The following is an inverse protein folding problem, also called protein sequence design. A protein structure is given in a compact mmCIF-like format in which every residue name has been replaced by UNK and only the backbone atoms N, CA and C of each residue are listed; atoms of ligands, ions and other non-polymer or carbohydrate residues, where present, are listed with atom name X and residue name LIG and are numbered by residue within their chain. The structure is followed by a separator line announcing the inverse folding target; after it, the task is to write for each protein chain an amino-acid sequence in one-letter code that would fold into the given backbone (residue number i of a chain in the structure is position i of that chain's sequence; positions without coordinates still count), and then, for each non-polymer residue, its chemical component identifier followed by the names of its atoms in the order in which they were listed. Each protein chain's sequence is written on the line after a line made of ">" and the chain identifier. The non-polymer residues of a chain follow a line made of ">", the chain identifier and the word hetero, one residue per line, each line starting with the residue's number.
data_IF_640526727860
#
_entry.id   IF_640526727860
#
_cell.length_a   1.000
_cell.length_b   1.000
_cell.length_c   1.000
_cell.angle_alpha   90.00
_cell.angle_beta   90.00
_cell.angle_gamma   90.00
#
_symmetry.space_group_name_H-M   'P 1'
#
loop_
_entity.id
_entity.type
_entity.pdbx_description
1 polymer ?
#
# COMPACT_ATOMS: atom_id res chain seq x y z
N UNK A 1 -1.40 4.24 -20.39
CA UNK A 1 -2.77 4.85 -21.45
C UNK A 1 -3.87 4.52 -19.95
N UNK A 2 -3.74 4.28 -18.65
CA UNK A 2 -4.63 4.27 -18.11
C UNK A 2 -5.92 5.47 -17.93
N UNK A 3 -5.24 6.72 -17.96
CA UNK A 3 -6.30 7.96 -17.92
C UNK A 3 -6.24 8.48 -19.29
N UNK A 4 -6.44 7.66 -20.04
CA UNK A 4 -6.84 8.17 -21.93
C UNK A 4 -7.91 9.07 -21.98
N UNK A 5 -9.05 8.73 -20.99
CA UNK A 5 -10.49 9.92 -21.20
C UNK A 5 -9.91 10.88 -21.04
N UNK A 6 -9.00 10.99 -19.73
CA UNK A 6 -8.65 12.63 -19.39
C UNK A 6 -8.29 13.09 -20.04
N UNK A 7 -6.67 12.37 -20.95
CA UNK A 7 -5.76 12.56 -22.62
C UNK A 7 -7.44 13.22 -22.97
N UNK A 8 -7.32 12.50 -23.48
CA UNK A 8 -8.87 12.91 -24.94
C UNK A 8 -9.57 14.21 -24.18
N UNK A 9 -10.13 14.35 -22.95
CA UNK A 9 -10.71 15.48 -22.64
C UNK A 9 -10.16 16.91 -22.44
N UNK A 10 -9.13 16.73 -22.46
CA UNK A 10 -8.49 17.88 -22.69
C UNK A 10 -8.00 18.36 -24.25
N UNK A 11 -8.07 17.17 -24.76
CA UNK A 11 -7.70 17.22 -26.88
C UNK A 11 -5.88 17.52 -26.61
N UNK A 12 -5.33 16.42 -25.64
CA UNK A 12 -3.86 16.65 -25.23
C UNK A 12 -3.00 15.27 -26.17
N UNK A 13 -3.66 14.47 -26.77
CA UNK A 13 -3.11 13.40 -27.45
C UNK A 13 -2.34 13.77 -28.75
N UNK A 14 -2.22 14.99 -28.90
CA UNK A 14 -0.50 15.62 -29.65
C UNK A 14 0.58 15.52 -28.80
N UNK A 15 0.37 16.30 -27.21
CA UNK A 15 1.45 16.37 -26.70
C UNK A 15 2.22 15.00 -25.82
N UNK A 16 1.07 14.03 -25.51
CA UNK A 16 1.45 13.12 -25.09
C UNK A 16 2.09 12.15 -26.00
N UNK A 17 1.64 12.04 -27.46
CA UNK A 17 2.15 11.44 -28.41
C UNK A 17 3.73 11.62 -28.29
N UNK A 18 4.18 13.14 -28.27
CA UNK A 18 5.23 14.01 -28.79
C UNK A 18 6.29 13.64 -27.92
N UNK A 19 5.53 13.20 -26.20
CA UNK A 19 6.33 13.20 -25.05
C UNK A 19 6.94 11.82 -24.35
N UNK A 20 5.60 10.56 -25.55
CA UNK A 20 5.98 9.60 -25.71
C UNK A 20 7.20 9.37 -26.81
N UNK A 21 7.30 9.80 -27.85
CA UNK A 21 8.03 9.55 -28.73
C UNK A 21 9.37 10.33 -28.78
N UNK A 22 9.64 11.38 -27.98
CA UNK A 22 11.10 11.91 -27.45
C UNK A 22 11.31 10.61 -26.35
N UNK A 23 11.03 10.12 -25.09
CA UNK A 23 10.93 9.10 -24.59
C UNK A 23 11.77 7.71 -24.77
N UNK A 24 10.69 7.19 -26.27
CA UNK A 24 11.33 6.39 -26.59
C UNK A 24 13.16 6.48 -27.46
N UNK A 25 12.81 7.65 -28.03
CA UNK A 25 14.13 8.69 -29.09
C UNK A 25 15.01 8.09 -28.03
N UNK A 26 14.92 9.20 -27.13
CA UNK A 26 16.02 9.04 -26.01
C UNK A 26 16.58 7.16 -25.13
N UNK A 27 15.49 6.42 -24.87
CA UNK A 27 15.50 4.75 -24.97
C UNK A 27 16.60 4.31 -26.36
N UNK A 28 15.74 5.29 -27.29
CA UNK A 28 16.74 4.42 -28.77
C UNK A 28 18.60 4.87 -28.96
N UNK A 29 18.46 5.87 -28.66
CA UNK A 29 19.99 6.53 -28.80
C UNK A 29 20.85 6.13 -27.78
N UNK A 30 20.28 5.90 -26.30
CA UNK A 30 21.04 4.67 -25.31
C UNK A 30 21.28 3.38 -25.89
N UNK A 31 20.32 2.54 -26.24
CA UNK A 31 20.59 1.53 -26.61
C UNK A 31 21.24 1.39 -28.00
N UNK A 32 21.22 2.29 -29.05
CA UNK A 32 22.21 2.21 -29.97
C UNK A 32 23.61 2.21 -29.93
N UNK A 33 23.79 3.47 -28.93
CA UNK A 33 24.86 3.45 -28.17
C UNK A 33 25.91 2.27 -27.77
N UNK A 34 25.21 1.58 -26.81
CA UNK A 34 25.54 0.34 -26.11
C UNK A 34 25.63 -0.74 -26.92
N UNK A 35 25.19 -0.92 -28.03
CA UNK A 35 25.14 -1.65 -29.31
C UNK A 35 26.58 -1.90 -30.20
N UNK A 36 26.64 -0.22 -30.30
CA UNK A 36 27.64 0.10 -31.37
C UNK A 36 28.85 0.03 -30.72
N UNK A 37 29.27 0.41 -29.09
CA UNK A 37 29.71 -0.36 -28.21
C UNK A 37 30.53 -1.29 -28.25
N UNK A 38 28.86 -2.30 -28.11
CA UNK A 38 29.52 -4.09 -27.83
C UNK A 38 30.08 -4.79 -29.33
N UNK A 39 29.81 -3.44 -30.70
CA UNK A 39 30.11 -4.31 -32.12
C UNK A 39 31.62 -4.02 -32.20
N UNK A 40 31.54 -2.85 -31.83
CA UNK A 40 33.03 -2.45 -32.00
C UNK A 40 34.31 -3.04 -31.24
N UNK A 41 33.63 -3.25 -29.74
CA UNK A 41 34.45 -4.62 -28.59
C UNK A 41 34.71 -5.61 -29.58
N UNK A 42 33.56 -5.91 -29.88
CA UNK A 42 33.86 -7.62 -30.52
C UNK A 42 34.40 -8.00 -31.67
N UNK A 43 34.29 -6.72 -32.79
CA UNK A 43 34.98 -6.99 -33.81
C UNK A 43 36.19 -6.45 -33.21
N UNK A 44 36.77 -5.84 -32.53
CA UNK A 44 38.21 -5.21 -32.36
C UNK A 44 38.88 -6.96 -32.03
N UNK A 45 38.08 -7.54 -30.76
CA UNK A 45 38.23 -8.62 -30.61
C UNK A 45 38.60 -10.00 -31.28
N UNK A 46 37.61 -10.00 -32.50
CA UNK A 46 37.93 -11.06 -33.75
C UNK A 46 38.47 -10.63 -34.23
N UNK A 47 39.03 -9.05 -35.18
CA UNK A 47 40.03 -8.64 -35.37
C UNK A 47 41.88 -8.99 -34.94
N UNK A 48 41.61 -9.00 -33.93
CA UNK A 48 42.98 -9.56 -32.93
C UNK A 48 43.19 -11.25 -33.17
N UNK A 49 42.00 -11.85 -33.07
CA UNK A 49 42.11 -13.25 -32.68
C UNK A 49 42.02 -13.73 -34.13
N UNK A 50 41.89 -13.30 -35.07
CA UNK A 50 42.39 -13.77 -36.43
C UNK A 50 43.82 -13.00 -37.00
N UNK A 51 44.15 -11.95 -36.75
CA UNK A 51 45.25 -11.46 -36.80
C UNK A 51 46.45 -12.55 -36.01
N UNK A 52 46.18 -12.85 -34.86
CA UNK A 52 47.14 -13.56 -34.14
C UNK A 52 47.06 -14.94 -34.56
N UNK A 53 46.29 -15.61 -35.13
CA UNK A 53 46.05 -16.79 -36.06
C UNK A 53 46.67 -16.67 -37.48
N UNK A 54 47.10 -16.00 -38.02
CA UNK A 54 47.49 -15.52 -39.38
C UNK A 54 49.28 -15.55 -39.03
N UNK A 55 49.49 -14.55 -37.52
CA UNK A 55 50.96 -14.29 -37.43
C UNK A 55 51.60 -15.95 -36.90
N UNK A 56 50.27 -16.35 -36.41
CA UNK A 56 50.78 -17.76 -35.53
C UNK A 56 51.07 -18.59 -36.90
N UNK A 57 50.38 -19.12 -37.87
CA UNK A 57 50.48 -19.59 -39.00
C UNK A 57 51.38 -19.13 -39.97
N UNK A 58 52.00 -18.28 -40.13
CA UNK A 58 52.70 -17.28 -40.90
C UNK A 58 54.30 -18.28 -40.20
N UNK A 59 54.37 -17.45 -38.68
CA UNK A 59 55.50 -17.97 -37.82
C UNK A 59 55.89 -19.58 -37.93
N UNK A 60 54.78 -20.36 -37.62
CA UNK A 60 54.76 -22.07 -37.92
C UNK A 60 54.93 -22.64 -39.47
N UNK A 61 54.50 -22.15 -40.31
CA UNK A 61 54.45 -22.17 -41.40
C UNK A 61 56.24 -22.25 -41.82
N UNK A 62 57.02 -20.86 -41.09
CA UNK A 62 58.22 -20.64 -41.81
C UNK A 62 59.19 -22.09 -40.71
N UNK A 63 58.64 -22.42 -39.60
CA UNK A 63 59.29 -23.06 -38.56
C UNK A 63 59.29 -24.77 -39.07
N UNK A 64 58.10 -25.11 -39.40
CA UNK A 64 58.28 -26.35 -40.93
C UNK A 64 58.71 -26.42 -42.23
N UNK A 65 59.06 -24.80 -42.57
CA UNK A 65 59.91 -25.10 -43.71
C UNK A 65 61.59 -24.98 -43.36
N UNK A 66 62.10 -24.84 -41.96
CA UNK A 66 63.45 -24.98 -41.49
C UNK A 66 63.49 -25.81 -41.10
N UNK A 67 62.37 -27.11 -41.05
CA UNK A 67 62.53 -28.22 -40.08
C UNK A 67 62.48 -28.18 -38.51
N UNK A 68 62.40 -27.14 -38.18
CA UNK A 68 61.92 -27.05 -36.85
C UNK A 68 60.51 -27.98 -36.18
N UNK A 69 59.55 -27.70 -37.21
CA UNK A 69 58.33 -28.12 -36.62
C UNK A 69 57.98 -29.60 -37.94
N UNK A 70 57.29 -30.44 -37.39
CA UNK A 70 56.19 -30.48 -38.74
C UNK A 70 54.96 -30.08 -38.61
N UNK A 71 54.37 -30.99 -40.45
CA UNK A 71 53.01 -29.86 -40.30
C UNK A 71 51.84 -30.30 -39.63
N UNK A 72 52.30 -31.76 -38.86
CA UNK A 72 51.41 -32.27 -37.68
C UNK A 72 51.19 -31.31 -36.55
N UNK A 73 52.02 -31.41 -36.11
CA UNK A 73 52.38 -30.32 -35.08
C UNK A 73 51.73 -28.95 -34.80
N UNK A 74 51.87 -28.32 -36.33
CA UNK A 74 51.97 -26.98 -36.57
C UNK A 74 49.93 -27.09 -36.69
N UNK A 75 49.66 -28.17 -36.70
CA UNK A 75 47.92 -28.39 -37.31
C UNK A 75 47.66 -28.32 -35.55
N UNK A 76 47.92 -29.35 -35.12
CA UNK A 76 47.35 -29.46 -33.59
C UNK A 76 47.81 -28.42 -33.06
N UNK A 77 48.84 -27.59 -33.00
CA UNK A 77 48.99 -26.25 -32.06
C UNK A 77 47.76 -25.50 -32.76
N UNK A 78 47.61 -25.15 -33.79
CA UNK A 78 46.12 -24.60 -34.41
C UNK A 78 44.90 -24.87 -33.73
N UNK A 79 44.71 -26.15 -33.66
CA UNK A 79 43.66 -26.80 -33.38
C UNK A 79 43.26 -26.68 -31.51
N UNK A 80 44.43 -26.67 -31.18
CA UNK A 80 44.74 -26.08 -29.53
C UNK A 80 43.84 -24.43 -29.15
N UNK A 81 44.58 -23.91 -29.96
CA UNK A 81 44.93 -22.26 -29.98
C UNK A 81 43.04 -22.19 -30.48
N UNK A 82 42.58 -23.02 -31.21
CA UNK A 82 40.67 -22.71 -31.50
C UNK A 82 40.01 -22.71 -29.83
N UNK A 83 40.23 -24.28 -29.65
CA UNK A 83 39.84 -24.41 -28.33
C UNK A 83 40.11 -23.58 -27.24
N UNK A 84 41.33 -23.21 -27.00
CA UNK A 84 41.54 -22.48 -26.02
C UNK A 84 40.64 -21.04 -25.70
N UNK A 85 41.10 -20.85 -27.11
CA UNK A 85 40.39 -18.84 -27.79
C UNK A 85 38.48 -19.22 -27.49
N UNK A 86 37.93 -20.41 -28.20
CA UNK A 86 36.23 -20.66 -27.59
C UNK A 86 36.06 -21.04 -26.03
N UNK A 87 37.39 -21.30 -25.09
CA UNK A 87 36.58 -21.96 -24.13
C UNK A 87 36.69 -20.79 -23.48
N UNK A 88 37.48 -19.63 -23.62
CA UNK A 88 38.32 -18.34 -23.08
C UNK A 88 36.49 -17.27 -23.63
N UNK A 89 35.86 -17.44 -24.60
CA UNK A 89 35.16 -17.02 -25.09
C UNK A 89 33.61 -16.99 -24.32
N UNK A 90 33.07 -18.42 -23.86
CA UNK A 90 32.35 -19.03 -23.61
C UNK A 90 32.40 -18.74 -21.80
N UNK A 91 33.56 -19.00 -20.85
CA UNK A 91 33.72 -18.14 -19.97
C UNK A 91 33.20 -16.81 -19.48
N UNK A 92 34.08 -15.75 -20.94
CA UNK A 92 33.85 -14.38 -20.72
C UNK A 92 32.27 -14.11 -20.92
N UNK A 93 31.24 -14.89 -21.27
CA UNK A 93 30.16 -14.83 -21.64
C UNK A 93 29.15 -15.46 -20.30
N UNK A 94 29.80 -16.55 -19.84
CA UNK A 94 28.99 -17.15 -18.76
C UNK A 94 29.06 -15.46 -17.30
N UNK A 95 30.62 -15.62 -17.51
CA UNK A 95 30.88 -14.26 -16.41
C UNK A 95 29.63 -12.79 -16.94
N UNK A 96 29.47 -12.41 -18.00
CA UNK A 96 28.61 -11.47 -18.27
C UNK A 96 27.37 -11.60 -18.12
N UNK A 97 26.69 -13.60 -18.01
CA UNK A 97 25.81 -13.65 -17.58
C UNK A 97 25.35 -13.69 -16.23
N UNK A 98 26.29 -14.44 -15.41
CA UNK A 98 26.32 -14.68 -13.83
C UNK A 98 26.42 -12.60 -13.72
N UNK A 99 26.92 -12.32 -13.55
CA UNK A 99 26.75 -10.64 -13.47
C UNK A 99 25.47 -10.06 -13.57
N UNK A 100 24.91 -10.05 -14.83
CA UNK A 100 23.34 -9.59 -15.05
C UNK A 100 22.56 -10.40 -13.97
N UNK A 101 22.23 -11.98 -13.65
CA UNK A 101 22.06 -12.52 -13.00
C UNK A 101 22.04 -11.67 -11.08
N UNK A 102 23.07 -11.56 -11.02
CA UNK A 102 23.48 -11.20 -9.76
C UNK A 102 22.95 -9.51 -9.66
N UNK A 103 22.85 -8.71 -10.25
CA UNK A 103 22.53 -7.72 -10.42
C UNK A 103 20.53 -7.45 -10.83
N UNK A 104 20.05 -8.92 -11.22
CA UNK A 104 18.77 -8.57 -10.62
C UNK A 104 18.24 -9.52 -9.35
N UNK A 105 19.19 -10.03 -9.32
CA UNK A 105 18.81 -10.75 -7.74
C UNK A 105 19.28 -10.24 -6.21
N UNK A 106 20.54 -8.72 -6.52
CA UNK A 106 20.07 -8.10 -5.44
C UNK A 106 18.76 -7.36 -5.47
N UNK A 107 18.26 -6.40 -5.75
CA UNK A 107 16.88 -6.47 -6.27
C UNK A 107 15.48 -7.32 -5.20
N UNK A 108 15.98 -8.29 -5.62
CA UNK A 108 14.92 -9.33 -4.95
C UNK A 108 15.56 -9.55 -3.58
N UNK A 109 17.11 -9.65 -3.19
CA UNK A 109 17.54 -9.98 -1.83
C UNK A 109 16.99 -9.05 -1.25
N UNK A 110 17.42 -7.55 -1.75
CA UNK A 110 17.33 -6.23 -0.74
C UNK A 110 15.59 -6.46 -0.35
N UNK A 111 14.30 -6.48 -1.27
CA UNK A 111 13.24 -7.12 -0.45
C UNK A 111 12.98 -8.34 0.00
N UNK A 112 13.74 -8.88 0.13
CA UNK A 112 13.45 -10.33 1.01
C UNK A 112 14.23 -10.15 2.43
N UNK A 113 15.41 -9.18 2.67
CA UNK A 113 16.04 -8.83 3.96
C UNK A 113 15.37 -7.76 4.44
N UNK A 114 14.19 -7.09 3.47
CA UNK A 114 13.60 -5.82 4.53
C UNK A 114 13.27 -6.51 5.69
N UNK A 115 13.32 -5.68 6.42
CA UNK A 115 12.58 -5.97 7.85
C UNK A 115 12.02 -4.70 7.81
N UNK A 116 10.66 -4.63 8.67
CA UNK A 116 9.38 -3.94 9.52
C UNK A 116 9.97 -3.02 9.74
N UNK A 117 9.81 -1.85 9.88
CA UNK A 117 10.40 -0.25 10.60
C UNK A 117 9.64 -0.99 12.08
N UNK A 118 8.39 -1.17 12.06
CA UNK A 118 8.03 -1.60 13.60
C UNK A 118 8.32 -2.81 14.14
N UNK A 119 9.15 -3.06 14.84
CA UNK A 119 9.53 -4.59 15.85
C UNK A 119 7.90 -5.37 16.51
N UNK A 120 8.44 -6.43 16.24
CA UNK A 120 6.98 -6.90 17.14
C UNK A 120 7.74 -7.70 17.76
N UNK A 121 8.06 -7.13 18.80
CA UNK A 121 8.96 -7.27 20.08
C UNK A 121 7.96 -7.79 21.27
N UNK A 122 6.63 -7.20 21.00
CA UNK A 122 5.69 -6.93 22.42
C UNK A 122 5.25 -8.42 23.02
N UNK A 123 5.17 -8.74 23.42
CA UNK A 123 4.65 -10.67 24.22
C UNK A 123 3.00 -10.19 24.78
N UNK A 124 2.74 -9.34 25.33
CA UNK A 124 1.81 -8.87 26.29
C UNK A 124 0.47 -8.91 25.15
N UNK A 125 -0.79 -10.07 25.60
CA UNK A 125 -1.89 -10.19 25.08
C UNK A 125 -2.49 -8.39 25.48
N UNK A 126 -3.46 -8.20 24.19
CA UNK A 126 -4.29 -6.70 24.77
C UNK A 126 -5.90 -7.32 25.61
N UNK A 127 -5.71 -6.91 26.69
CA UNK A 127 -6.71 -6.75 27.64
C UNK A 127 -8.11 -6.57 26.84
N UNK A 128 -9.41 -7.47 27.01
CA UNK A 128 -10.67 -6.89 26.40
C UNK A 128 -11.11 -6.02 27.16
N UNK A 129 -12.29 -5.40 26.39
CA UNK A 129 -13.08 -4.41 27.36
C UNK A 129 -12.82 -2.77 28.27
N UNK A 130 -11.51 -3.00 27.58
CA UNK A 130 -10.95 -1.45 28.06
C UNK A 130 -10.70 -0.41 27.61
N UNK A 131 -10.40 0.85 28.58
CA UNK A 131 -10.23 2.22 27.73
C UNK A 131 -9.27 2.13 27.03
N UNK A 132 -9.36 2.94 25.97
CA UNK A 132 -8.11 3.50 25.10
C UNK A 132 -7.28 4.93 25.72
N UNK A 133 -6.09 5.15 25.67
CA UNK A 133 -5.36 6.57 26.33
C UNK A 133 -4.64 6.74 25.35
N UNK A 134 -4.90 8.12 24.72
CA UNK A 134 -3.36 8.86 24.23
C UNK A 134 -2.68 9.24 25.52
N UNK A 135 -1.40 9.75 25.96
CA UNK A 135 -1.00 10.24 26.80
C UNK A 135 0.23 11.18 26.23
N UNK A 136 0.15 11.77 26.02
CA UNK A 136 1.34 12.98 25.48
C UNK A 136 1.85 12.69 24.38
N UNK A 137 0.79 12.37 23.17
CA UNK A 137 2.01 11.52 21.84
C UNK A 137 2.21 12.91 21.47
N UNK A 138 3.49 12.50 20.91
CA UNK A 138 4.16 13.34 19.95
C UNK A 138 4.25 12.59 18.55
N UNK A 139 4.60 13.17 17.25
CA UNK A 139 4.41 12.28 16.18
C UNK A 139 4.86 13.17 14.91
N UNK A 140 5.47 12.65 13.97
CA UNK A 140 5.76 13.43 12.48
C UNK A 140 6.23 12.56 11.54
N UNK A 141 6.08 12.28 10.74
CA UNK A 141 5.98 11.09 9.77
C UNK A 141 7.31 11.42 8.87
N UNK A 142 8.21 10.59 9.10
CA UNK A 142 9.88 10.27 8.70
C UNK A 142 9.95 10.62 7.79
N UNK A 143 9.10 10.76 6.67
CA UNK A 143 9.66 11.95 5.22
C UNK A 143 9.21 13.08 5.84
N UNK A 144 9.33 13.86 6.98
CA UNK A 144 8.44 14.95 7.11
C UNK A 144 8.74 15.37 8.76
N UNK A 145 10.32 15.13 8.90
CA UNK A 145 10.39 14.74 10.54
C UNK A 145 10.31 16.27 11.22
N UNK A 146 10.42 17.02 10.18
CA UNK A 146 10.26 18.94 11.44
C UNK A 146 9.00 19.30 11.32
N UNK A 147 8.06 18.61 10.49
CA UNK A 147 6.92 19.02 10.46
C UNK A 147 5.54 17.60 11.85
N UNK A 148 5.79 18.37 12.79
CA UNK A 148 4.94 17.62 13.68
C UNK A 148 3.58 17.23 13.49
N UNK A 149 2.63 15.66 13.23
CA UNK A 149 1.39 15.73 12.74
C UNK A 149 0.73 15.53 14.06
N UNK A 150 0.91 15.01 15.25
CA UNK A 150 0.80 15.20 16.41
C UNK A 150 2.06 15.81 17.58
N UNK A 151 1.23 17.00 18.34
CA UNK A 151 2.24 17.52 19.13
C UNK A 151 1.02 17.86 20.85
N UNK A 152 1.86 16.71 21.82
CA UNK A 152 0.75 16.94 23.10
C UNK A 152 -0.54 15.94 22.78
N UNK A 153 -0.34 15.37 22.10
CA UNK A 153 -1.99 14.88 21.80
C UNK A 153 -2.48 13.98 23.05
N UNK A 154 -2.97 14.08 24.27
CA UNK A 154 -3.96 13.75 24.84
C UNK A 154 -5.37 13.43 24.58
N UNK A 155 -5.52 12.08 24.91
CA UNK A 155 -7.38 11.63 24.57
C UNK A 155 -7.14 10.43 25.47
N UNK A 156 -8.59 10.48 26.09
CA UNK A 156 -9.01 9.03 26.97
C UNK A 156 -10.32 8.71 26.12
N UNK A 157 -10.39 7.60 25.93
CA UNK A 157 -11.67 6.74 25.50
C UNK A 157 -12.01 5.69 26.29
N UNK A 158 -13.50 6.01 26.77
CA UNK A 158 -13.81 4.81 27.56
C UNK A 158 -14.15 3.81 26.95
N UNK A 159 -14.15 2.77 27.27
CA UNK A 159 -15.00 1.03 27.07
C UNK A 159 -16.30 1.38 25.88
N UNK A 160 -16.44 1.03 24.47
CA UNK A 160 -17.84 1.39 24.38
C UNK A 160 -18.21 2.42 24.40
N UNK A 161 -17.28 3.65 24.29
CA UNK A 161 -17.87 5.10 23.80
C UNK A 161 -17.80 5.00 22.08
N UNK A 162 -18.30 6.35 21.80
CA UNK A 162 -18.24 6.23 20.42
C UNK A 162 -17.80 7.74 20.27
N UNK A 163 -16.58 7.86 19.66
CA UNK A 163 -15.92 9.54 19.75
C UNK A 163 -16.29 9.83 18.24
N UNK A 164 -16.35 10.97 18.04
CA UNK A 164 -16.11 11.33 16.54
C UNK A 164 -14.86 12.20 16.95
N UNK A 165 -13.86 12.26 15.74
CA UNK A 165 -12.82 12.72 15.57
C UNK A 165 -13.10 14.30 14.62
N UNK A 166 -13.19 15.51 14.66
CA UNK A 166 -14.05 16.32 13.98
C UNK A 166 -12.30 17.28 13.95
N UNK A 167 -11.72 18.41 12.32
CA UNK A 167 -10.98 19.27 12.79
C UNK A 167 -10.55 20.13 11.14
N UNK A 168 -9.79 20.39 10.60
CA UNK A 168 -9.47 21.25 9.36
C UNK A 168 -8.45 19.82 8.77
N UNK A 169 -8.54 20.02 7.08
CA UNK A 169 -7.36 19.03 6.74
C UNK A 169 -6.21 19.42 7.42
N UNK A 170 -5.09 18.66 7.64
CA UNK A 170 -4.03 18.46 8.51
C UNK A 170 -4.08 18.73 10.04
N UNK A 171 -5.21 18.68 10.18
CA UNK A 171 -5.41 18.15 11.64
C UNK A 171 -4.75 17.47 12.55
N UNK A 172 -4.36 16.05 12.04
CA UNK A 172 -3.88 15.05 12.21
C UNK A 172 -4.74 13.86 12.86
N UNK A 173 -5.83 13.97 12.03
CA UNK A 173 -7.26 12.96 12.20
C UNK A 173 -6.76 11.70 11.57
N UNK A 174 -6.11 10.94 10.59
CA UNK A 174 -5.69 10.24 9.95
C UNK A 174 -4.70 9.54 10.36
N UNK A 175 -3.55 10.20 11.06
CA UNK A 175 -2.62 9.99 12.04
C UNK A 175 -2.77 9.38 13.18
N UNK A 176 -4.12 9.66 13.78
CA UNK A 176 -4.60 9.12 14.82
C UNK A 176 -5.05 7.47 14.52
N UNK A 177 -5.46 7.07 13.43
CA UNK A 177 -5.78 5.98 12.85
C UNK A 177 -4.24 4.97 13.03
N UNK A 178 -3.51 5.78 11.87
CA UNK A 178 -1.97 5.16 11.38
C UNK A 178 -1.29 4.98 12.58
N UNK A 179 -0.82 5.57 13.48
CA UNK A 179 -0.74 5.17 15.42
C UNK A 179 -1.53 4.02 15.67
N UNK A 180 -3.15 4.44 15.79
CA UNK A 180 -3.54 2.93 16.63
C UNK A 180 -3.91 1.72 15.65
N UNK A 181 -3.21 1.71 14.58
CA UNK A 181 -2.89 0.12 13.52
C UNK A 181 -1.19 -0.09 13.88
N UNK A 182 -1.05 0.94 14.60
CA UNK A 182 0.79 0.61 14.70
C UNK A 182 1.76 0.76 13.25
N UNK A 183 1.04 1.81 12.44
CA UNK A 183 1.88 1.63 11.00
C UNK A 183 3.14 2.41 11.72
N UNK A 184 2.84 3.67 12.14
CA UNK A 184 3.92 4.18 13.57
C UNK A 184 3.61 3.62 14.91
N UNK A 185 5.09 3.79 15.64
CA UNK A 185 4.88 4.52 16.82
C UNK A 185 5.72 5.74 17.04
N UNK A 186 4.84 6.27 18.29
CA UNK A 186 5.27 7.49 18.86
C UNK A 186 6.85 7.89 18.65
N UNK A 187 7.13 9.16 18.81
CA UNK A 187 8.15 9.86 19.22
C UNK A 187 8.13 10.01 20.31
N UNK A 188 7.03 10.31 21.25
CA UNK A 188 7.44 10.39 22.29
C UNK A 188 6.06 10.67 23.06
N UNK A 189 5.88 9.95 24.21
CA UNK A 189 4.37 9.91 25.03
C UNK A 189 4.16 8.54 24.82
N UNK A 190 2.63 7.81 25.37
CA UNK A 190 2.41 6.28 24.41
C UNK A 190 1.41 6.51 24.40
N UNK A 191 0.42 5.20 23.57
CA UNK A 191 -0.71 4.84 23.70
C UNK A 191 -1.13 3.75 24.13
N UNK A 192 -2.20 3.61 25.10
CA UNK A 192 -2.45 2.52 25.95
C UNK A 192 -4.03 2.12 25.53
N UNK A 193 -3.79 0.62 25.80
CA UNK A 193 -4.73 -0.12 26.06
C UNK A 193 -5.17 -0.98 27.03
N UNK A 194 -6.07 -0.68 27.79
CA UNK A 194 -5.95 -1.41 29.37
C UNK A 194 -5.07 -1.15 30.12
N UNK A 195 -4.25 0.25 30.23
CA UNK A 195 -3.18 0.26 30.96
C UNK A 195 -1.88 -0.06 30.69
N UNK A 196 -1.63 -1.16 29.24
CA UNK A 196 -0.18 -1.67 28.67
C UNK A 196 -0.12 -0.88 27.56
N UNK A 197 1.34 -0.55 27.12
CA UNK A 197 1.39 0.10 26.09
C UNK A 197 1.38 -0.61 24.88
N UNK A 198 0.53 0.04 23.97
CA UNK A 198 0.74 -0.81 22.55
C UNK A 198 2.05 -1.36 21.66
N UNK A 199 2.90 -0.84 22.41
CA UNK A 199 4.57 -0.96 21.66
C UNK A 199 5.10 -2.03 22.48
N UNK A 200 4.24 -2.91 23.86
CA UNK A 200 4.51 -3.69 24.49
C UNK A 200 3.89 -5.33 24.45
N UNK A 201 2.54 -4.79 23.33
CA UNK A 201 1.51 -5.90 22.50
C UNK A 201 2.43 -6.71 21.73
N UNK A 202 2.15 -8.36 21.29
CA UNK A 202 2.25 -8.57 19.98
C UNK A 202 1.38 -7.84 19.03
N UNK A 203 2.12 -7.63 17.88
CA UNK A 203 1.43 -6.71 16.70
C UNK A 203 0.21 -7.12 16.24
N UNK A 204 0.30 -8.75 16.27
CA UNK A 204 -0.74 -9.51 15.58
C UNK A 204 -2.32 -9.67 16.46
N UNK A 205 -2.03 -9.92 17.59
CA UNK A 205 -2.89 -10.10 18.70
C UNK A 205 -3.82 -8.48 18.67
N UNK A 206 -3.18 -7.73 18.37
CA UNK A 206 -3.65 -5.98 18.38
C UNK A 206 -4.49 -5.73 17.79
N UNK A 207 -4.04 -6.03 16.16
CA UNK A 207 -4.61 -5.73 14.96
C UNK A 207 -5.89 -6.86 14.49
N UNK A 208 -5.83 -7.98 15.44
CA UNK A 208 -7.21 -8.41 15.49
C UNK A 208 -8.13 -7.65 16.54
N UNK A 209 -7.86 -6.78 17.16
CA UNK A 209 -9.05 -6.22 17.86
C UNK A 209 -9.27 -5.26 17.44
N UNK A 210 -9.12 -4.24 16.40
CA UNK A 210 -9.37 -3.47 15.52
C UNK A 210 -9.63 -3.79 13.93
N UNK A 211 -10.58 -3.02 13.86
CA UNK A 211 -11.21 -3.41 12.10
C UNK A 211 -10.92 -1.88 11.52
N UNK A 212 -10.68 -1.04 10.73
CA UNK A 212 -10.19 -0.09 10.05
C UNK A 212 -11.66 -0.65 8.56
N UNK A 213 -12.30 0.20 8.65
CA UNK A 213 -13.14 0.52 7.77
C UNK A 213 -13.05 2.35 6.61
N UNK A 214 -11.88 2.21 6.08
CA UNK A 214 -11.63 3.19 5.06
C UNK A 214 -12.42 4.42 4.32
N UNK A 215 -12.45 5.04 3.99
CA UNK A 215 -12.63 5.67 3.13
C UNK A 215 -12.95 5.17 1.92
N UNK A 216 -11.90 4.87 1.55
CA UNK A 216 -12.31 4.15 -0.15
C UNK A 216 -11.85 2.75 0.16
N UNK A 217 -12.68 1.74 0.43
CA UNK A 217 -13.03 0.34 0.45
C UNK A 217 -12.00 -0.34 -0.92
N UNK A 218 -10.80 -1.11 -0.30
CA UNK A 218 -10.02 -2.01 -0.98
C UNK A 218 -10.23 -3.19 -1.26
N UNK A 219 -10.91 -3.92 -1.93
CA UNK A 219 -11.38 -4.93 -2.14
C UNK A 219 -10.24 -5.77 -3.13
N UNK A 220 -9.94 -7.01 -2.89
CA UNK A 220 -8.76 -8.12 -3.63
C UNK A 220 -9.54 -8.57 -4.65
N UNK A 221 -8.73 -8.93 -5.59
CA UNK A 221 -8.91 -9.77 -6.43
C UNK A 221 -9.58 -11.13 -5.93
N UNK A 222 -10.61 -11.38 -6.43
CA UNK A 222 -11.59 -12.54 -5.60
C UNK A 222 -13.13 -12.67 -5.68
N UNK A 223 -13.47 -13.59 -4.75
CA UNK A 223 -15.25 -14.01 -4.87
C UNK A 223 -15.46 -12.62 -3.56
N UNK A 224 -17.00 -12.34 -3.63
CA UNK A 224 -17.24 -11.37 -2.60
C UNK A 224 -16.76 -12.21 -1.42
N UNK A 225 -16.90 -13.21 -0.84
CA UNK A 225 -16.88 -14.45 0.23
C UNK A 225 -15.31 -14.11 0.41
N UNK A 226 -14.98 -14.34 -0.38
CA UNK A 226 -13.06 -14.00 0.11
C UNK A 226 -13.02 -12.59 0.36
N UNK A 227 -13.63 -11.60 0.06
CA UNK A 227 -13.33 -10.60 -0.12
C UNK A 227 -14.24 -9.82 1.77
N UNK A 228 -14.98 -10.41 2.10
CA UNK A 228 -15.77 -10.47 3.29
C UNK A 228 -15.05 -10.95 4.23
N UNK A 229 -14.55 -12.15 4.06
CA UNK A 229 -13.73 -13.17 4.96
C UNK A 229 -12.19 -12.90 5.42
N UNK A 230 -11.77 -11.84 4.60
CA UNK A 230 -10.42 -11.45 4.60
C UNK A 230 -10.31 -10.99 6.02
N UNK A 231 -9.21 -11.31 6.87
CA UNK A 231 -8.67 -11.43 7.73
C UNK A 231 -9.62 -12.40 9.34
N UNK A 232 -10.85 -13.14 8.82
CA UNK A 232 -11.09 -14.17 9.35
C UNK A 232 -10.57 -15.29 9.68
N UNK A 233 -10.81 -15.81 10.76
CA UNK A 233 -10.15 -17.39 11.39
C UNK A 233 -10.89 -18.19 11.08
N UNK A 234 -11.00 -19.02 9.90
CA UNK A 234 -11.67 -20.25 9.24
C UNK A 234 -13.66 -19.83 9.41
N UNK A 235 -13.62 -19.10 8.20
CA UNK A 235 -15.18 -18.19 8.19
C UNK A 235 -16.09 -19.40 7.61
N UNK A 236 -17.64 -19.31 8.46
CA UNK A 236 -17.83 -20.13 7.56
C UNK A 236 -19.25 -19.17 6.96
N UNK A 237 -19.82 -19.96 5.80
CA UNK A 237 -20.41 -19.40 5.07
C UNK A 237 -21.15 -18.95 5.53
N UNK A 238 -22.31 -19.19 6.72
CA UNK A 238 -23.62 -18.56 7.96
C UNK A 238 -23.05 -17.57 8.39
N UNK A 239 -21.44 -17.60 8.91
CA UNK A 239 -20.99 -16.29 9.23
C UNK A 239 -20.52 -14.92 8.36
N UNK A 240 -20.55 -15.08 7.08
CA UNK A 240 -20.01 -13.91 6.16
C UNK A 240 -21.55 -14.11 5.69
N UNK A 241 -22.31 -14.74 5.67
CA UNK A 241 -23.99 -14.08 5.47
C UNK A 241 -24.51 -13.67 6.32
N UNK A 242 -24.34 -13.92 7.25
CA UNK A 242 -25.27 -12.81 8.56
C UNK A 242 -24.26 -11.20 8.83
N UNK A 243 -23.02 -11.33 8.83
CA UNK A 243 -22.09 -10.36 8.33
C UNK A 243 -22.84 -9.63 7.34
N UNK A 244 -22.76 -9.52 5.76
CA UNK A 244 -23.44 -9.17 4.50
C UNK A 244 -24.56 -8.64 5.02
N UNK A 245 -25.93 -9.23 5.94
CA UNK A 245 -26.86 -9.11 6.20
C UNK A 245 -27.07 -7.33 7.01
N UNK A 246 -25.81 -8.15 7.83
CA UNK A 246 -26.07 -6.65 9.02
C UNK A 246 -25.49 -5.18 8.30
N UNK A 247 -24.31 -5.95 7.00
CA UNK A 247 -23.72 -4.53 6.58
C UNK A 247 -24.87 -4.13 5.45
N UNK A 248 -25.81 -4.52 5.75
CA UNK A 248 -27.47 -4.58 4.02
C UNK A 248 -26.60 -4.86 3.21
N UNK A 249 -25.50 -5.81 2.58
CA UNK A 249 -24.91 -6.01 1.78
C UNK A 249 -25.50 -7.23 1.26
N UNK A 250 -26.23 -8.23 1.76
CA UNK A 250 -26.81 -9.29 1.31
C UNK A 250 -27.50 -9.48 -0.17
N UNK A 251 -28.49 -7.74 -0.09
CA UNK A 251 -29.58 -8.47 -0.97
C UNK A 251 -28.73 -8.30 -2.15
N UNK A 252 -28.04 -7.17 -2.18
CA UNK A 252 -27.46 -7.05 -3.99
C UNK A 252 -26.22 -7.96 -4.03
N UNK A 253 -25.70 -8.80 -3.24
CA UNK A 253 -24.96 -9.74 -3.42
C UNK A 253 -25.82 -10.94 -4.44
N UNK A 254 -26.64 -11.44 -3.73
CA UNK A 254 -28.19 -12.07 -3.82
C UNK A 254 -28.61 -11.76 -5.67
N UNK A 255 -27.94 -10.44 -6.05
CA UNK A 255 -28.57 -10.37 -7.31
C UNK A 255 -27.70 -10.23 -8.53
N UNK A 256 -26.37 -10.70 -8.03
CA UNK A 256 -25.42 -11.02 -9.03
C UNK A 256 -25.54 -12.51 -9.27
N UNK A 257 -24.79 -12.53 -10.31
CA UNK A 257 -24.74 -13.91 -10.87
C UNK A 257 -24.40 -14.67 -10.46
N UNK A 258 -23.72 -15.01 -9.71
CA UNK A 258 -22.63 -16.27 -8.66
C UNK A 258 -22.97 -16.28 -7.31
N UNK A 259 -24.10 -14.57 -6.67
CA UNK A 259 -23.68 -14.35 -5.61
C UNK A 259 -22.48 -14.61 -4.81
N UNK A 260 -22.37 -14.86 -3.60
CA UNK A 260 -20.98 -14.85 -2.84
C UNK A 260 -19.87 -15.39 -3.58
N UNK A 261 -19.97 -16.28 -4.92
CA UNK A 261 -19.00 -16.69 -5.61
C UNK A 261 -18.16 -15.50 -6.65
N UNK A 262 -19.54 -14.27 -6.65
CA UNK A 262 -19.21 -13.34 -7.75
C UNK A 262 -17.72 -13.40 -7.92
N UNK A 263 -17.21 -13.31 -8.89
CA UNK A 263 -15.72 -12.49 -9.26
C UNK A 263 -15.54 -10.99 -9.55
N UNK A 264 -14.81 -10.52 -8.26
CA UNK A 264 -15.14 -8.74 -8.61
C UNK A 264 -13.87 -8.42 -9.42
N UNK A 265 -12.94 -9.37 -9.62
CA UNK A 265 -11.49 -8.53 -10.26
C UNK A 265 -10.66 -8.06 -9.97
N UNK A 266 -10.18 -7.25 -10.31
CA UNK A 266 -8.59 -6.53 -9.87
C UNK A 266 -9.56 -5.15 -9.65
N UNK A 267 -9.51 -4.83 -7.65
CA UNK A 267 -10.23 -3.86 -6.99
C UNK A 267 -11.43 -3.61 -6.92
N UNK A 268 -12.49 -4.90 -7.13
CA UNK A 268 -13.43 -4.79 -7.54
C UNK A 268 -14.41 -3.66 -8.42
N UNK A 269 -13.95 -3.39 -9.40
CA UNK A 269 -14.11 -2.26 -10.81
C UNK A 269 -15.77 -2.39 -10.85
N UNK A 270 -16.35 -3.55 -10.75
CA UNK A 270 -17.94 -4.05 -11.17
C UNK A 270 -18.56 -3.59 -10.33
N UNK A 271 -18.45 -3.31 -8.82
CA UNK A 271 -19.20 -2.47 -7.65
C UNK A 271 -19.65 -1.34 -7.61
N UNK A 272 -20.86 -0.88 -7.50
CA UNK A 272 -20.45 0.80 -7.01
C UNK A 272 -20.19 0.93 -5.92
N UNK A 273 -19.88 2.34 -5.51
CA UNK A 273 -19.14 3.22 -4.31
C UNK A 273 -19.54 2.46 -3.46
N UNK A 274 -20.83 2.33 -2.80
CA UNK A 274 -21.50 2.54 -2.01
C UNK A 274 -21.96 0.69 -1.78
N UNK A 275 -21.45 -0.31 -2.58
CA UNK A 275 -21.74 -1.64 -3.07
C UNK A 275 -20.26 -2.15 -2.41
N UNK A 276 -19.39 -1.40 -2.45
CA UNK A 276 -17.77 -1.59 -1.98
C UNK A 276 -17.89 -1.30 -0.51
N UNK A 277 -18.18 -0.47 -0.35
CA UNK A 277 -18.79 0.21 1.53
C UNK A 277 -19.43 -0.91 2.05
N UNK A 278 -20.07 -1.43 1.98
CA UNK A 278 -21.16 -2.36 2.59
C UNK A 278 -20.51 -3.65 2.63
N UNK A 279 -19.47 -4.44 1.44
CA UNK A 279 -18.42 -5.45 1.83
C UNK A 279 -17.60 -4.87 2.73
N UNK A 280 -16.83 -3.54 2.67
CA UNK A 280 -16.01 -3.29 3.72
C UNK A 280 -16.42 -3.47 5.14
N UNK A 281 -17.60 -3.05 5.26
CA UNK A 281 -18.23 -2.88 6.26
C UNK A 281 -18.68 -4.76 7.03
N UNK A 282 -18.79 -5.47 6.26
CA UNK A 282 -19.25 -6.67 6.04
C UNK A 282 -17.87 -7.13 7.14
N UNK A 283 -17.18 -7.13 6.08
CA UNK A 283 -15.41 -7.13 6.68
C UNK A 283 -15.61 -6.91 7.99
N UNK A 284 -15.37 -5.92 8.60
CA UNK A 284 -15.20 -5.25 9.49
C UNK A 284 -16.09 -6.03 11.14
N UNK A 285 -17.45 -6.34 10.28
CA UNK A 285 -18.51 -6.90 11.34
C UNK A 285 -18.21 -8.33 11.48
N UNK A 286 -17.66 -9.01 10.36
CA UNK A 286 -17.14 -10.84 10.65
C UNK A 286 -16.07 -10.65 11.09
N UNK A 287 -14.87 -9.78 11.46
CA UNK A 287 -14.09 -9.70 12.12
C UNK A 287 -14.07 -9.34 13.76
N UNK A 288 -15.27 -8.78 14.34
CA UNK A 288 -15.79 -8.67 15.77
C UNK A 288 -14.92 -7.71 16.66
N UNK A 289 -14.27 -6.95 15.85
CA UNK A 289 -13.58 -5.89 16.68
C UNK A 289 -13.70 -5.10 18.18
N UNK A 290 -12.73 -5.24 18.58
CA UNK A 290 -13.12 -4.52 19.86
C UNK A 290 -13.38 -2.95 19.91
N UNK A 291 -12.40 -2.64 19.08
CA UNK A 291 -12.02 -0.97 18.16
C UNK A 291 -11.88 -1.07 17.23
N UNK A 292 -13.12 -0.22 16.60
CA UNK A 292 -13.51 -0.18 15.18
C UNK A 292 -13.18 1.50 14.92
N UNK A 293 -12.78 1.69 13.49
CA UNK A 293 -12.28 2.81 12.76
C UNK A 293 -12.78 3.34 11.81
N UNK A 294 -13.64 3.99 12.05
CA UNK A 294 -14.58 4.83 10.56
C UNK A 294 -13.76 5.26 10.04
N UNK A 295 -13.27 5.76 8.62
CA UNK A 295 -12.21 6.97 8.07
C UNK A 295 -13.34 7.42 6.93
N UNK A 296 -14.72 8.62 6.95
CA UNK A 296 -15.60 8.65 6.24
C UNK A 296 -16.70 7.81 5.83
N UNK A 297 -16.90 7.31 5.79
CA UNK A 297 -17.61 5.62 5.70
C UNK A 297 -18.49 6.12 4.78
N UNK A 298 -19.25 7.86 4.60
CA UNK A 298 -20.32 7.81 3.87
C UNK A 298 -19.93 8.77 2.32
N UNK A 299 -18.70 9.42 2.47
CA UNK A 299 -18.79 10.13 1.23
C UNK A 299 -18.63 9.48 -0.25
N UNK A 300 -19.32 10.33 -0.92
CA UNK A 300 -19.31 9.63 -2.71
C UNK A 300 -20.32 8.46 -2.90
N UNK A 301 -21.34 8.11 -1.76
CA UNK A 301 -22.36 7.53 -1.91
C UNK A 301 -24.00 8.60 -2.43
N UNK A 302 -24.71 7.36 -3.35
CA UNK A 302 -25.79 8.02 -3.57
C UNK A 302 -27.05 7.65 -2.46
N UNK A 303 -27.70 8.83 -2.56
CA UNK A 303 -29.09 8.55 -1.23
C UNK A 303 -29.13 7.14 -0.54
N UNK A 304 -29.52 6.30 -1.44
CA UNK A 304 -30.19 4.82 -1.20
C UNK A 304 -28.84 4.24 -0.54
N UNK A 305 -27.59 4.09 -0.99
CA UNK A 305 -26.52 3.49 -0.56
C UNK A 305 -26.11 4.25 0.59
N UNK A 306 -26.34 5.49 0.80
CA UNK A 306 -25.70 6.15 2.15
C UNK A 306 -26.47 5.63 3.23
N UNK A 307 -27.97 5.78 3.12
CA UNK A 307 -28.92 5.13 4.17
C UNK A 307 -28.76 3.76 4.62
N UNK A 308 -28.31 2.86 3.84
CA UNK A 308 -28.13 1.24 4.13
C UNK A 308 -26.71 1.15 5.28
N UNK A 309 -25.70 2.06 4.77
CA UNK A 309 -24.53 2.48 4.92
C UNK A 309 -24.57 2.63 6.67
N UNK A 310 -25.61 4.27 6.76
CA UNK A 310 -25.27 4.47 8.06
C UNK A 310 -26.19 3.85 8.95
N UNK A 311 -27.05 3.04 8.84
CA UNK A 311 -28.30 1.78 9.46
C UNK A 311 -26.87 0.61 9.89
N UNK A 312 -26.57 0.49 9.28
CA UNK A 312 -25.37 -0.70 9.75
C UNK A 312 -24.16 0.17 10.06
N UNK A 313 -23.86 0.91 10.01
CA UNK A 313 -23.43 1.71 11.15
C UNK A 313 -23.44 2.05 12.49
N UNK A 314 -24.35 2.14 12.71
CA UNK A 314 -25.61 2.57 13.82
C UNK A 314 -25.39 1.24 14.69
N UNK A 315 -26.17 0.23 14.05
CA UNK A 315 -26.20 -1.07 14.37
C UNK A 315 -25.25 -1.78 15.04
N UNK A 316 -23.80 -1.45 14.43
CA UNK A 316 -22.11 -1.73 14.66
C UNK A 316 -21.61 -1.31 15.67
N UNK A 317 -21.43 0.14 15.84
CA UNK A 317 -21.63 1.42 17.10
C UNK A 317 -22.03 0.81 17.87
N UNK A 318 -23.16 0.03 18.34
CA UNK A 318 -24.04 0.35 19.76
C UNK A 318 -23.09 -0.42 21.08
N UNK A 319 -22.60 -1.56 20.50
CA UNK A 319 -21.94 -2.47 21.62
C UNK A 319 -20.10 -2.40 21.27
N UNK A 320 -19.55 -1.38 21.00
CA UNK A 320 -18.07 -1.45 20.75
C UNK A 320 -17.78 0.30 20.70
N UNK A 321 -16.39 0.06 21.03
CA UNK A 321 -15.51 1.23 20.94
C UNK A 321 -15.29 1.98 19.64
N UNK A 322 -15.68 2.67 19.69
CA UNK A 322 -16.00 3.28 18.13
C UNK A 322 -15.21 5.13 17.86
N UNK A 323 -14.04 4.76 16.83
CA UNK A 323 -13.25 6.34 16.57
C UNK A 323 -13.84 6.57 15.08
N UNK A 324 -13.87 7.64 14.83
CA UNK A 324 -14.67 7.96 13.49
C UNK A 324 -14.43 9.45 13.25
N UNK A 325 -13.37 9.35 11.74
CA UNK A 325 -13.06 10.49 11.13
C UNK A 325 -14.48 10.75 10.58
N UNK A 326 -14.44 12.20 10.65
CA UNK A 326 -15.94 12.64 10.40
C UNK A 326 -15.92 13.57 9.46
N UNK A 327 -16.71 13.39 8.13
CA UNK A 327 -17.00 14.93 7.35
C UNK A 327 -18.14 14.94 7.17
N UNK A 328 -19.03 14.40 7.63
CA UNK A 328 -20.70 14.86 7.29
C UNK A 328 -21.41 14.99 8.90
N UNK A 329 -22.21 15.85 9.23
CA UNK A 329 -22.73 16.54 10.58
C UNK A 329 -23.25 15.38 11.20
N UNK A 330 -24.22 14.59 10.37
CA UNK A 330 -25.39 13.36 10.54
C UNK A 330 -24.48 12.48 11.55
N UNK A 331 -22.99 12.11 11.08
CA UNK A 331 -22.70 11.10 11.24
C UNK A 331 -21.17 11.39 12.82
N UNK A 332 -21.36 12.95 13.30
CA UNK A 332 -20.38 13.34 14.53
C UNK A 332 -21.86 13.69 15.09
N UNK A 333 -22.64 14.14 14.83
CA UNK A 333 -23.79 14.13 16.27
C UNK A 333 -24.76 12.89 16.92
N UNK A 334 -24.33 11.72 16.35
CA UNK A 334 -24.71 10.66 16.54
C UNK A 334 -23.87 10.15 17.57
N UNK A 335 -22.60 10.81 17.55
CA UNK A 335 -21.13 9.71 18.85
C UNK A 335 -21.38 10.66 20.12
N UNK A 336 -21.49 9.80 20.40
CA UNK A 336 -20.97 10.39 22.08
C UNK A 336 -20.42 11.40 22.87
N UNK A 337 -19.21 11.64 21.93
CA UNK A 337 -18.22 12.66 22.35
C UNK A 337 -17.83 13.32 20.63
N UNK A 338 -17.34 14.28 20.89
CA UNK A 338 -17.03 14.90 20.05
C UNK A 338 -15.60 15.41 20.27
N UNK A 339 -14.15 15.58 19.76
CA UNK A 339 -13.09 15.44 19.83
C UNK A 339 -12.58 16.58 18.85
N UNK A 340 -12.35 17.72 18.65
CA UNK A 340 -12.13 18.99 18.34
C UNK A 340 -10.59 19.35 18.13
N UNK A 341 -10.09 18.59 16.79
CA UNK A 341 -8.86 18.87 17.03
C UNK A 341 -7.91 19.87 16.04
N UNK A 342 -7.14 20.37 15.89
CA UNK A 342 -6.31 21.44 15.64
C UNK A 342 -4.96 21.48 15.53
N UNK A 343 -3.65 21.10 14.59
CA UNK A 343 -2.62 21.32 14.42
C UNK A 343 -1.93 20.13 15.29
N UNK A 344 -2.55 19.01 15.38
CA UNK A 344 -2.01 18.15 16.06
C UNK A 344 -2.21 18.03 17.31
N UNK A 345 -3.28 18.78 17.99
CA UNK A 345 -3.75 18.92 19.20
C UNK A 345 -4.93 18.57 19.29
N UNK A 346 -5.38 17.96 20.52
CA UNK A 346 -7.33 18.42 20.98
C UNK A 346 -7.29 19.94 21.57
N UNK A 347 -8.11 20.27 21.02
CA UNK A 347 -8.77 22.01 21.21
C UNK A 347 -9.57 21.81 22.35
N UNK A 348 -10.63 20.91 22.08
CA UNK A 348 -11.79 20.94 22.85
C UNK A 348 -12.88 19.89 22.77
N UNK A 349 -13.45 19.17 23.77
CA UNK A 349 -13.81 17.44 23.44
C UNK A 349 -15.32 18.11 24.32
N UNK A 350 -16.64 17.28 23.69
CA UNK A 350 -18.00 17.40 24.11
C UNK A 350 -19.22 16.80 23.32
N UNK A 351 -20.37 16.63 24.07
CA UNK A 351 -21.37 16.95 22.96
C UNK A 351 -21.28 17.76 21.72
N UNK A 352 -22.49 17.91 21.42
CA UNK A 352 -22.83 18.65 19.93
C UNK A 352 -23.17 20.25 20.45
N UNK A 353 -24.09 19.90 20.85
CA UNK A 353 -24.72 21.25 21.69
C UNK A 353 -23.45 21.84 22.79
N UNK A 354 -22.80 21.67 23.26
CA UNK A 354 -21.66 21.56 24.16
C UNK A 354 -20.63 22.86 23.21
N UNK A 355 -20.24 22.02 22.78
CA UNK A 355 -19.17 22.32 21.51
C UNK A 355 -19.76 23.27 20.67
N UNK A 356 -21.34 23.80 19.83
CA UNK A 356 -21.67 24.44 19.40
C UNK A 356 -21.61 26.14 20.55
N UNK A 357 -21.67 26.14 21.40
CA UNK A 357 -21.64 27.35 22.31
C UNK A 357 -20.15 27.58 22.88
N UNK A 358 -19.15 26.46 23.55
CA UNK A 358 -17.74 26.56 23.57
C UNK A 358 -17.02 26.89 22.77
N UNK A 359 -16.90 26.17 21.61
CA UNK A 359 -15.86 25.96 20.64
C UNK A 359 -16.30 27.24 19.16
N UNK A 360 -15.32 28.16 18.94
CA UNK A 360 -15.55 28.76 18.04
C UNK A 360 -14.93 27.50 16.56
N UNK A 361 -13.98 26.77 16.85
CA UNK A 361 -13.66 26.00 15.55
C UNK A 361 -14.09 25.12 15.14
N UNK A 362 -15.62 24.47 16.23
CA UNK A 362 -16.41 23.68 15.84
C UNK A 362 -17.53 24.69 15.27
N UNK A 363 -18.07 25.48 15.79
CA UNK A 363 -19.17 25.74 15.52
C UNK A 363 -19.19 26.56 13.67
N UNK A 364 -17.39 26.89 13.66
CA UNK A 364 -17.27 27.45 12.11
C UNK A 364 -17.47 26.21 11.32
N UNK A 365 -16.90 24.68 11.78
CA UNK A 365 -16.44 23.92 10.77
C UNK A 365 -18.66 23.01 10.43
N UNK A 366 -18.77 23.23 11.75
CA UNK A 366 -20.22 22.87 11.37
C UNK A 366 -21.04 23.87 10.57
N UNK A 367 -20.95 25.06 10.78
CA UNK A 367 -21.99 25.92 9.56
C UNK A 367 -21.35 25.59 8.34
N UNK A 368 -20.14 25.28 8.14
CA UNK A 368 -19.82 25.31 6.70
C UNK A 368 -20.55 23.68 6.40
N UNK A 369 -20.60 23.21 7.04
CA UNK A 369 -20.96 21.71 6.60
C UNK A 369 -22.19 21.47 6.51
N UNK A 370 -23.13 22.30 7.44
CA UNK A 370 -24.54 22.34 7.11
C UNK A 370 -25.23 23.59 5.97
N UNK A 371 -24.52 24.23 5.11
CA UNK A 371 -24.28 24.82 4.35
C UNK A 371 -23.75 24.33 3.15
N UNK A 372 -23.10 23.04 3.23
CA UNK A 372 -22.94 22.15 1.75
C UNK A 372 -24.30 21.19 1.86
N UNK A 373 -24.66 20.40 3.25
CA UNK A 373 -25.79 19.59 3.01
C UNK A 373 -27.48 20.42 2.94
N UNK A 374 -27.44 21.47 2.80
CA UNK A 374 -28.63 22.09 2.27
C UNK A 374 -28.62 22.20 0.99
N UNK A 375 -27.27 22.66 0.29
CA UNK A 375 -27.62 22.89 -0.99
C UNK A 375 -27.11 21.28 -2.36
N UNK A 376 -27.30 20.11 -1.55
CA UNK A 376 -27.48 18.92 -2.45
C UNK A 376 -28.74 18.13 -2.18
#
# INVERSE_FOLDING_TARGET
>A
FQSIKVVQSFNEEIAEKTAFVRNVEQAFVVARSRVLQRALLTGFAIFLLMGGMVGMMWSGGVDVIEGRMTGGELGAFVFYAIIVGTAFATLSEVWGDLQRAAGAAERLMELLVATSEIPDTGTQTPASNTALAFKGVHFAYPSRPTHPALSDFTLEIAHGESVALVGPSGAGKSTVFELMLRFYDPIAGAIRFGGADLREMSLDRWRQKIALVPQQPSLFSGDIFYNIAYGANEPTQAAVEAAAQMAHAHEFIQTLPEGYQSYLGAQGVRLSGGQRQRIALARAILSDPELLLLDEATSALDTESEWHVQQALTDIMQERTTIIIAHRLSTVINADRIVVMDKGRVIDSGPHDELMTSCKLYQRLARLQFQTEQAS
#
